data_IF_436003507841
#
_entry.id   IF_436003507841
#
_cell.length_a   1.000
_cell.length_b   1.000
_cell.length_c   1.000
_cell.angle_alpha   90.00
_cell.angle_beta   90.00
_cell.angle_gamma   90.00
#
_symmetry.space_group_name_H-M   'P 1'
#
loop_
_entity.id
_entity.type
_entity.pdbx_description
1 polymer ?
#
# COMPACT_ATOMS: atom_id res chain seq x y z
N UNK A 1 7.96 -4.12 -6.63
CA UNK A 1 7.54 -3.83 -7.32
C UNK A 1 7.29 -4.44 -8.79
N UNK A 2 9.06 -4.67 -8.98
CA UNK A 2 9.53 -5.31 -10.32
C UNK A 2 9.17 -7.17 -10.46
N UNK A 3 9.05 -7.49 -9.48
CA UNK A 3 8.33 -9.13 -9.23
C UNK A 3 7.08 -8.85 -9.83
N UNK A 4 5.94 -8.02 -9.12
CA UNK A 4 4.88 -8.45 -9.72
C UNK A 4 4.34 -7.73 -10.63
N UNK A 5 5.52 -6.53 -11.91
CA UNK A 5 5.12 -6.57 -12.94
C UNK A 5 5.77 -7.65 -13.78
N UNK A 6 6.51 -8.71 -13.66
CA UNK A 6 6.61 -9.76 -14.11
C UNK A 6 5.05 -10.45 -14.11
N UNK A 7 4.14 -10.65 -12.85
CA UNK A 7 3.22 -11.45 -12.51
C UNK A 7 2.14 -10.06 -14.16
N UNK A 8 2.44 -9.14 -13.91
CA UNK A 8 1.58 -8.47 -14.91
C UNK A 8 1.45 -8.73 -16.27
N UNK A 9 2.92 -9.13 -16.82
CA UNK A 9 3.34 -9.21 -18.12
C UNK A 9 2.85 -10.73 -18.50
N UNK A 10 2.94 -11.72 -17.52
CA UNK A 10 2.71 -12.90 -17.51
C UNK A 10 1.11 -13.44 -17.73
N UNK A 11 0.45 -12.49 -17.04
CA UNK A 11 -1.31 -12.37 -17.34
C UNK A 11 -1.64 -11.53 -18.30
N UNK A 12 -1.42 -10.77 -18.73
CA UNK A 12 -2.14 -9.51 -19.42
C UNK A 12 -1.25 -9.55 -20.50
N UNK A 13 -0.07 -9.74 -21.14
CA UNK A 13 0.71 -9.39 -22.04
C UNK A 13 1.90 -7.98 -21.58
N UNK A 14 2.59 -8.48 -22.69
CA UNK A 14 3.75 -6.74 -22.84
C UNK A 14 3.26 -5.78 -22.98
N UNK A 15 3.87 -5.18 -21.97
CA UNK A 15 3.03 -3.68 -21.54
C UNK A 15 4.25 -2.94 -21.60
N UNK A 16 4.87 -1.98 -22.46
CA UNK A 16 6.12 -1.45 -22.66
C UNK A 16 5.98 -0.15 -21.45
N UNK A 17 4.75 0.49 -21.59
CA UNK A 17 4.26 1.80 -20.82
C UNK A 17 4.30 1.49 -19.43
N UNK A 18 3.67 0.19 -18.69
CA UNK A 18 3.50 -0.14 -17.86
C UNK A 18 5.54 -0.89 -17.14
N UNK A 19 5.76 -0.76 -18.14
CA UNK A 19 7.21 -1.31 -17.33
C UNK A 19 8.04 -0.37 -17.25
N UNK A 20 8.16 0.80 -18.34
CA UNK A 20 8.65 2.02 -18.08
C UNK A 20 8.38 2.64 -17.03
N UNK A 21 7.08 2.78 -16.48
CA UNK A 21 6.55 3.91 -15.14
C UNK A 21 7.33 2.42 -14.35
N UNK A 22 7.36 1.90 -13.88
CA UNK A 22 7.25 0.60 -12.88
C UNK A 22 8.92 1.07 -12.42
N UNK A 23 9.53 0.51 -13.72
CA UNK A 23 11.25 1.42 -13.51
C UNK A 23 11.69 2.41 -13.07
N UNK A 24 11.12 3.47 -13.63
CA UNK A 24 10.94 5.05 -12.88
C UNK A 24 10.66 5.15 -11.43
N UNK A 25 9.29 4.50 -11.06
CA UNK A 25 9.09 4.52 -9.93
C UNK A 25 10.09 3.64 -8.80
N UNK A 26 10.48 2.56 -9.47
CA UNK A 26 11.34 1.59 -8.29
C UNK A 26 12.74 2.47 -8.53
N UNK A 27 13.07 2.74 -8.95
CA UNK A 27 14.38 3.79 -9.53
C UNK A 27 15.08 4.50 -8.92
N UNK A 28 14.30 5.69 -9.07
CA UNK A 28 13.98 7.11 -8.53
C UNK A 28 13.16 7.49 -7.34
N UNK A 29 11.66 7.31 -7.39
CA UNK A 29 10.83 7.14 -6.64
C UNK A 29 10.69 6.63 -5.03
N UNK A 30 11.07 5.31 -5.37
CA UNK A 30 11.29 4.42 -3.96
C UNK A 30 12.29 4.94 -3.54
N UNK A 31 13.77 4.89 -3.91
CA UNK A 31 14.55 5.49 -3.17
C UNK A 31 14.66 7.01 -2.51
N UNK A 32 13.63 8.14 -3.42
CA UNK A 32 13.60 9.75 -2.65
C UNK A 32 12.57 9.24 -1.24
N UNK A 33 11.62 8.53 -1.48
CA UNK A 33 10.76 8.69 -0.39
C UNK A 33 11.09 7.44 0.30
N UNK A 34 11.60 6.14 0.52
CA UNK A 34 12.12 5.27 1.54
C UNK A 34 13.44 5.10 1.63
N UNK A 35 14.44 5.51 0.96
CA UNK A 35 15.52 4.96 0.94
C UNK A 35 16.16 5.68 2.58
N UNK A 36 17.57 5.14 2.82
CA UNK A 36 18.05 5.24 3.86
C UNK A 36 18.09 6.63 4.16
N UNK A 37 17.53 6.53 5.53
CA UNK A 37 17.61 8.23 6.48
C UNK A 37 16.82 8.87 5.74
N UNK A 38 15.64 8.60 4.73
CA UNK A 38 15.20 9.22 4.36
C UNK A 38 13.69 9.49 5.64
N UNK A 39 13.28 8.60 6.18
CA UNK A 39 12.49 8.59 7.62
C UNK A 39 12.82 8.78 8.70
N UNK A 40 12.47 9.27 9.73
CA UNK A 40 12.18 9.51 11.35
C UNK A 40 11.09 9.47 11.88
N UNK A 41 10.80 8.67 12.81
CA UNK A 41 12.13 7.40 13.22
C UNK A 41 12.08 6.40 11.77
N UNK A 42 13.21 6.15 11.74
CA UNK A 42 14.02 5.24 11.11
C UNK A 42 12.91 3.61 11.02
N UNK A 43 13.03 2.62 9.79
CA UNK A 43 11.72 2.03 9.73
C UNK A 43 12.27 0.70 10.47
N UNK A 44 11.55 0.29 11.08
CA UNK A 44 11.21 -0.54 12.50
C UNK A 44 10.26 -1.68 11.75
N UNK A 45 10.71 -2.89 11.50
CA UNK A 45 9.99 -3.90 10.81
C UNK A 45 8.38 -4.06 11.93
N UNK A 46 6.90 -3.80 11.92
CA UNK A 46 6.37 -5.04 12.31
C UNK A 46 5.21 -5.50 11.45
N UNK A 47 4.85 -6.08 12.82
CA UNK A 47 3.63 -7.38 11.84
C UNK A 47 2.25 -6.19 11.23
N UNK A 48 2.56 -6.47 10.02
CA UNK A 48 1.71 -6.10 9.23
C UNK A 48 0.11 -7.25 8.46
N UNK A 49 -0.85 -6.89 8.86
CA UNK A 49 -1.47 -7.69 8.24
C UNK A 49 -1.90 -8.30 6.68
N UNK A 50 -1.32 -6.97 5.22
CA UNK A 50 -0.87 -7.28 4.30
C UNK A 50 -2.31 -7.42 3.54
N UNK A 51 -3.30 -7.38 3.49
CA UNK A 51 -4.46 -7.00 2.85
C UNK A 51 -5.52 -6.50 3.88
N UNK A 52 -5.37 -5.63 4.73
CA UNK A 52 -6.51 -5.06 5.77
C UNK A 52 -7.37 -4.31 4.30
N UNK A 53 -8.39 -4.55 4.37
CA UNK A 53 -10.13 -3.27 3.82
C UNK A 53 -11.09 -3.88 4.10
N UNK A 54 -11.89 -3.25 3.60
CA UNK A 54 -13.34 -3.21 4.11
C UNK A 54 -13.49 -4.36 4.07
N UNK A 55 -13.37 -5.34 3.19
CA UNK A 55 -13.46 -6.99 2.78
C UNK A 55 -13.19 -7.76 3.67
N UNK A 56 -12.17 -7.50 4.60
CA UNK A 56 -11.12 -8.31 5.45
C UNK A 56 -11.22 -7.64 7.10
N UNK A 57 -12.45 -7.08 7.19
CA UNK A 57 -12.55 -7.16 8.91
C UNK A 57 -14.40 -6.72 8.69
N UNK A 58 -14.72 -7.46 10.00
CA UNK A 58 -15.70 -7.19 10.84
C UNK A 58 -16.31 -6.44 11.92
N UNK A 59 -17.21 -6.57 12.39
CA UNK A 59 -17.64 -6.28 13.87
C UNK A 59 -18.02 -7.62 14.26
N UNK A 60 -17.99 -8.43 14.98
CA UNK A 60 -18.44 -10.36 15.24
C UNK A 60 -18.24 -10.83 17.19
N UNK A 61 -18.41 -11.66 17.09
CA UNK A 61 -17.97 -12.80 18.28
C UNK A 61 -17.39 -13.65 17.90
N UNK A 62 -15.79 -13.99 18.29
CA UNK A 62 -15.33 -15.53 18.36
C UNK A 62 -16.26 -16.19 18.89
N UNK A 63 -16.45 -17.46 18.94
CA UNK A 63 -17.36 -18.41 18.90
C UNK A 63 -16.02 -18.98 20.44
N UNK A 64 -17.01 -18.84 21.78
CA UNK A 64 -16.38 -19.17 23.00
C UNK A 64 -16.08 -17.87 23.53
N UNK A 65 -15.67 -16.72 22.91
CA UNK A 65 -15.41 -15.09 23.09
C UNK A 65 -16.71 -14.91 23.48
N UNK A 66 -16.82 -14.09 25.13
CA UNK A 66 -18.10 -13.61 25.82
C UNK A 66 -18.48 -11.64 24.95
N UNK A 67 -17.33 -11.15 24.40
CA UNK A 67 -17.62 -9.83 23.78
C UNK A 67 -17.70 -9.69 22.25
N UNK A 68 -18.44 -8.89 22.16
CA UNK A 68 -18.47 -8.21 20.88
C UNK A 68 -17.36 -7.80 20.46
N UNK A 69 -16.51 -7.81 19.24
CA UNK A 69 -15.28 -7.25 19.03
C UNK A 69 -14.96 -6.81 17.21
N UNK A 70 -13.54 -6.05 17.10
CA UNK A 70 -13.41 -5.87 15.66
C UNK A 70 -12.73 -7.15 15.36
N UNK A 71 -13.06 -8.09 14.33
CA UNK A 71 -12.42 -9.13 14.04
C UNK A 71 -11.83 -8.93 12.63
N UNK A 72 -10.57 -8.93 12.03
CA UNK A 72 -9.64 -8.98 11.22
C UNK A 72 -9.43 -10.50 10.92
N UNK A 73 -9.72 -10.83 9.65
CA UNK A 73 -9.24 -12.15 8.75
C UNK A 73 -8.21 -12.04 7.09
N UNK A 74 -8.35 -12.95 6.91
CA UNK A 74 -7.60 -13.21 5.15
C UNK A 74 -6.26 -12.63 5.68
N UNK A 75 -5.19 -12.70 6.44
CA UNK A 75 -3.88 -11.92 6.26
C UNK A 75 -3.15 -12.39 5.22
N UNK A 76 -2.46 -11.34 4.84
CA UNK A 76 -1.05 -11.65 4.04
C UNK A 76 -0.27 -10.82 4.55
N UNK A 77 0.48 -11.71 5.92
CA UNK A 77 0.94 -10.98 6.75
C UNK A 77 2.28 -11.29 6.59
N UNK A 78 2.99 -9.95 6.80
CA UNK A 78 4.94 -9.92 6.32
C UNK A 78 5.34 -9.00 7.88
N UNK A 79 6.44 -8.82 7.92
CA UNK A 79 6.78 -8.11 8.39
C UNK A 79 7.18 -6.69 7.94
N UNK A 80 6.93 -5.58 7.85
CA UNK A 80 6.98 -4.72 7.01
C UNK A 80 6.67 -3.16 7.68
N UNK A 81 7.03 -1.98 6.61
CA UNK A 81 6.90 -0.69 7.01
C UNK A 81 5.32 -0.58 7.65
N UNK A 82 4.77 -0.02 8.89
CA UNK A 82 3.19 0.46 9.53
C UNK A 82 2.64 1.04 8.31
N UNK A 83 3.36 1.88 7.81
CA UNK A 83 2.51 2.51 6.55
C UNK A 83 1.86 1.75 4.82
N UNK A 84 2.93 0.26 5.18
CA UNK A 84 2.67 -0.31 3.75
C UNK A 84 0.70 -0.45 4.23
N UNK A 85 0.49 -0.90 5.21
CA UNK A 85 -1.03 -1.41 5.34
C UNK A 85 -2.10 -0.52 5.11
N UNK A 86 -1.34 0.51 5.33
CA UNK A 86 -2.30 1.99 5.05
C UNK A 86 -2.78 2.48 3.32
N UNK A 87 -2.30 1.78 2.78
CA UNK A 87 -1.83 1.18 1.14
C UNK A 87 -3.07 0.91 0.91
N UNK A 88 -3.65 -0.44 1.14
CA UNK A 88 -4.81 -0.69 0.77
C UNK A 88 -5.86 -0.50 1.76
N UNK A 89 -5.96 0.23 2.56
CA UNK A 89 -7.05 0.33 3.39
C UNK A 89 -7.52 1.46 2.70
N UNK A 90 -6.58 2.63 1.88
CA UNK A 90 -6.91 3.72 1.48
C UNK A 90 -7.80 3.38 0.00
N UNK A 91 -7.07 2.41 -0.94
CA UNK A 91 -7.64 2.20 -2.02
C UNK A 91 -8.77 1.41 -2.23
N UNK A 92 -9.85 0.64 -1.16
CA UNK A 92 -11.02 0.49 -0.99
C UNK A 92 -11.81 0.90 0.07
N UNK A 93 -11.37 1.30 1.28
CA UNK A 93 -11.63 1.90 2.43
C UNK A 93 -12.17 1.04 3.24
N UNK A 94 -13.22 1.50 4.03
CA UNK A 94 -13.62 0.99 4.95
C UNK A 94 -13.17 1.53 6.61
N UNK A 95 -12.29 2.71 6.98
CA UNK A 95 -12.33 2.75 8.11
C UNK A 95 -12.50 4.51 8.00
N UNK A 96 -13.33 4.72 8.48
CA UNK A 96 -13.70 6.08 9.28
C UNK A 96 -12.66 7.04 10.05
N UNK A 97 -12.74 8.55 9.82
CA UNK A 97 -12.07 9.40 10.55
C UNK A 97 -11.57 8.96 11.92
N UNK A 98 -12.26 8.75 12.70
CA UNK A 98 -11.75 7.81 13.94
C UNK A 98 -10.77 6.69 14.40
N UNK A 99 -10.45 5.90 13.35
CA UNK A 99 -10.19 4.77 13.46
C UNK A 99 -8.57 5.79 12.85
N UNK A 100 -8.74 6.53 11.73
CA UNK A 100 -7.37 7.36 11.72
C UNK A 100 -6.66 8.69 12.77
N UNK A 101 -7.28 8.83 13.10
CA UNK A 101 -7.14 9.65 14.90
C UNK A 101 -6.52 9.08 15.21
N UNK A 102 -7.32 7.72 16.26
CA UNK A 102 -6.62 7.03 17.44
C UNK A 102 -5.17 6.00 16.79
N UNK A 103 -5.87 5.66 15.49
CA UNK A 103 -4.52 4.99 14.86
C UNK A 103 -2.97 5.87 15.02
N UNK A 104 -3.09 7.10 14.18
CA UNK A 104 -2.49 8.21 14.36
C UNK A 104 -1.71 8.95 16.04
N UNK A 105 -2.49 8.68 16.79
CA UNK A 105 -2.81 8.92 18.12
C UNK A 105 -1.42 7.92 18.81
N UNK A 106 -1.65 6.82 18.22
CA UNK A 106 -0.46 5.78 18.80
C UNK A 106 0.86 5.67 17.72
N UNK A 107 0.60 5.63 16.44
CA UNK A 107 1.37 5.49 15.24
C UNK A 107 1.55 7.10 14.19
N UNK A 108 1.96 8.01 15.16
CA UNK A 108 2.61 8.83 14.26
C UNK A 108 2.94 8.70 13.12
N UNK A 109 2.68 9.71 12.36
CA UNK A 109 3.20 10.02 11.06
C UNK A 109 4.90 10.19 11.09
N UNK A 110 5.73 8.72 9.87
CA UNK A 110 7.01 9.24 10.06
C UNK A 110 7.32 10.89 9.15
N UNK A 111 8.16 11.56 9.58
CA UNK A 111 9.31 12.43 8.78
C UNK A 111 9.33 11.99 7.72
N UNK A 112 9.60 12.96 6.71
CA UNK A 112 8.55 14.33 6.34
C UNK A 112 7.50 13.66 6.02
N UNK A 113 6.25 14.47 7.30
CA UNK A 113 4.76 14.38 7.26
C UNK A 113 4.61 15.31 5.91
N UNK A 114 5.13 15.82 5.59
CA UNK A 114 4.63 16.40 4.17
C UNK A 114 4.88 15.14 2.75
N UNK A 115 5.28 14.49 2.76
CA UNK A 115 5.61 13.42 1.85
C UNK A 115 4.62 12.12 2.38
N UNK A 116 4.01 11.99 3.63
CA UNK A 116 3.35 10.95 4.05
C UNK A 116 2.01 10.54 3.11
N UNK A 117 1.39 11.39 2.27
CA UNK A 117 0.16 11.07 1.47
C UNK A 117 0.76 10.58 0.15
N UNK A 118 2.49 10.68 -0.32
CA UNK A 118 2.71 10.11 -1.36
C UNK A 118 3.39 8.69 -0.91
N UNK A 119 3.83 8.34 0.00
CA UNK A 119 3.82 6.84 0.56
C UNK A 119 3.10 6.48 0.65
N UNK A 120 2.06 6.70 1.47
CA UNK A 120 0.69 5.55 1.21
C UNK A 120 0.18 5.54 -0.14
N UNK A 121 0.08 6.53 -1.10
CA UNK A 121 0.09 6.11 -2.58
C UNK A 121 0.78 5.20 -3.32
N UNK A 122 2.24 5.05 -2.86
CA UNK A 122 3.38 4.07 -3.34
C UNK A 122 3.06 2.87 -2.91
N UNK A 123 2.80 2.99 -1.83
CA UNK A 123 1.94 1.31 -0.51
C UNK A 123 1.24 1.33 -1.69
N UNK A 124 -0.16 1.83 -2.22
CA UNK A 124 -1.65 1.68 -2.78
C UNK A 124 -1.25 1.11 -4.02
N UNK A 125 0.12 1.29 -4.74
CA UNK A 125 0.53 1.64 -6.48
C UNK A 125 0.51 -0.16 -6.01
N UNK A 126 1.55 -0.75 -5.08
CA UNK A 126 1.66 -1.96 -5.04
C UNK A 126 0.59 -2.89 -5.21
N UNK A 127 -0.47 -3.10 -4.38
CA UNK A 127 -1.99 -3.45 -4.40
C UNK A 127 -2.48 -2.87 -6.07
N UNK A 128 -2.82 -1.68 -6.48
CA UNK A 128 -3.27 -2.18 -8.13
C UNK A 128 -2.28 -2.46 -9.01
N UNK A 129 -1.28 -2.84 -8.70
CA UNK A 129 -0.30 -4.09 -9.81
C UNK A 129 -0.56 -5.36 -9.29
N UNK A 130 -0.80 -5.24 -8.21
CA UNK A 130 -1.19 -6.79 -7.82
C UNK A 130 -2.48 -6.99 -8.18
N UNK A 131 -3.24 -6.08 -8.00
CA UNK A 131 -4.85 -6.36 -8.32
C UNK A 131 -4.53 -6.39 -10.09
N UNK A 132 -4.01 -5.51 -10.75
CA UNK A 132 -3.50 -5.89 -11.99
C UNK A 132 -2.93 -7.49 -12.34
N UNK A 133 -2.17 -7.65 -12.16
CA UNK A 133 -1.93 -8.84 -12.28
C UNK A 133 -2.71 -10.24 -11.98
N UNK A 134 -3.85 -10.17 -10.75
CA UNK A 134 -4.78 -10.87 -10.69
C UNK A 134 -5.73 -11.21 -11.59
N UNK A 135 -6.75 -9.74 -11.58
CA UNK A 135 -7.76 -9.65 -11.68
C UNK A 135 -8.01 -8.59 -13.59
N UNK A 136 -6.36 -8.02 -13.98
CA UNK A 136 -6.35 -7.90 -15.20
C UNK A 136 -7.44 -6.12 -14.91
N UNK A 137 -7.69 -5.59 -16.25
CA UNK A 137 -8.55 -4.86 -16.37
C UNK A 137 -8.22 -3.25 -15.92
N UNK A 138 -9.14 -3.03 -15.45
CA UNK A 138 -9.18 -1.38 -14.75
C UNK A 138 -8.28 -1.07 -13.88
N UNK A 139 -7.44 -2.16 -12.75
CA UNK A 139 -6.37 -1.57 -11.89
C UNK A 139 -5.23 -0.81 -13.01
N UNK A 140 -4.81 -1.88 -14.36
CA UNK A 140 -4.01 -1.12 -15.20
C UNK A 140 -3.93 0.52 -14.73
N UNK A 141 -5.10 1.16 -14.96
CA UNK A 141 -5.33 2.50 -15.04
C UNK A 141 -5.12 2.99 -14.09
N UNK A 142 -5.48 3.04 -12.59
CA UNK A 142 -5.38 3.11 -11.40
C UNK A 142 -3.43 3.51 -11.09
N UNK A 143 -3.06 2.37 -11.39
CA UNK A 143 -1.42 1.98 -11.27
C UNK A 143 -0.73 2.77 -12.26
N UNK A 144 -1.04 3.35 -13.54
CA UNK A 144 -0.67 4.02 -14.22
C UNK A 144 -0.82 5.54 -13.39
N UNK A 145 -1.83 5.96 -13.33
CA UNK A 145 -2.23 7.12 -12.77
C UNK A 145 -1.48 7.70 -11.48
N UNK A 146 -1.20 6.65 -10.53
CA UNK A 146 -0.39 6.98 -9.35
C UNK A 146 0.94 6.86 -9.67
N UNK A 147 1.70 6.22 -10.38
CA UNK A 147 2.83 5.85 -11.16
C UNK A 147 3.30 7.04 -11.84
N UNK A 148 2.64 8.18 -13.06
CA UNK A 148 2.76 9.46 -13.50
C UNK A 148 2.70 10.34 -12.07
N UNK A 149 1.51 10.65 -11.68
CA UNK A 149 1.65 11.47 -9.91
C UNK A 149 3.10 11.71 -9.59
N UNK A 150 3.41 10.17 -9.60
CA UNK A 150 4.86 10.18 -8.28
C UNK A 150 5.93 10.81 -9.14
N UNK A 151 6.18 9.82 -10.34
CA UNK A 151 6.83 10.29 -11.30
C UNK A 151 7.21 11.60 -11.70
N UNK A 152 5.84 12.26 -11.61
CA UNK A 152 6.24 13.94 -11.69
C UNK A 152 6.46 14.65 -10.50
N UNK A 153 6.31 14.59 -9.22
CA UNK A 153 6.87 15.09 -7.67
C UNK A 153 8.07 14.54 -7.74
N UNK A 154 8.42 13.46 -8.31
CA UNK A 154 10.19 12.82 -7.44
C UNK A 154 10.86 12.12 -8.78
N UNK A 155 10.78 12.22 -9.78
CA UNK A 155 11.16 11.64 -11.23
C UNK A 155 12.55 12.35 -11.57
N UNK A 156 12.71 13.69 -11.55
CA UNK A 156 14.06 14.36 -12.00
C UNK A 156 15.13 14.23 -11.24
#
# INVERSE_FOLDING_TARGET
>A
MRAVLGACVARNGPDAGLAAAVDAVAGRVVPRLLGDGRLEPAVVPVVVHGDLWSGNHAIGRIAGAGAVEHLVFDPSAVYGHAEYELGIMTMFGGFGPDFWREYHELVPKAEPVAEWDDRIMLYELYHHLNHFAIFGGSYRGGAMSIMKKLIAKYGG
#
